data_IF_972571243215
#
_entry.id   IF_972571243215
#
_cell.length_a   1.000
_cell.length_b   1.000
_cell.length_c   1.000
_cell.angle_alpha   90.00
_cell.angle_beta   90.00
_cell.angle_gamma   90.00
#
_symmetry.space_group_name_H-M   'P 1'
#
loop_
_entity.id
_entity.type
_entity.pdbx_description
1 polymer ?
#
# COMPACT_ATOMS: atom_id res chain seq x y z
N UNK A 1 -51.20 -23.79 30.78
CA UNK A 1 -51.17 -22.68 30.42
C UNK A 1 -49.73 -22.21 29.76
N UNK A 2 -49.58 -22.23 29.10
CA UNK A 2 -48.05 -22.30 28.13
C UNK A 2 -48.05 -20.80 27.65
N UNK A 3 -47.45 -19.83 27.33
CA UNK A 3 -47.64 -18.54 26.50
C UNK A 3 -46.85 -18.71 24.85
N UNK A 4 -47.65 -18.82 24.17
CA UNK A 4 -47.42 -19.01 22.71
C UNK A 4 -46.43 -17.95 22.04
N UNK A 5 -45.87 -16.38 23.11
CA UNK A 5 -45.57 -15.89 22.26
C UNK A 5 -44.33 -15.58 23.04
N UNK A 6 -43.35 -16.34 23.55
CA UNK A 6 -41.86 -15.99 24.10
C UNK A 6 -40.82 -16.62 23.03
N UNK A 7 -40.33 -15.00 22.51
CA UNK A 7 -39.34 -15.28 21.52
C UNK A 7 -38.17 -15.90 22.29
N UNK A 8 -37.29 -16.78 21.52
CA UNK A 8 -36.16 -17.53 21.53
C UNK A 8 -35.50 -16.23 22.65
N UNK A 9 -34.58 -16.39 23.92
CA UNK A 9 -33.96 -15.95 24.83
C UNK A 9 -32.56 -16.40 24.31
N UNK A 10 -32.22 -15.56 23.28
CA UNK A 10 -30.73 -15.20 22.57
C UNK A 10 -29.92 -14.49 23.76
N UNK A 11 -28.32 -15.75 23.74
CA UNK A 11 -27.28 -15.17 24.90
C UNK A 11 -26.27 -15.30 23.88
N UNK A 12 -25.27 -14.40 24.47
CA UNK A 12 -23.68 -14.55 23.57
C UNK A 12 -23.12 -15.21 25.04
N UNK A 13 -22.38 -15.91 24.02
CA UNK A 13 -21.19 -16.50 24.27
C UNK A 13 -19.88 -16.46 23.72
N UNK A 14 -18.62 -16.47 24.43
CA UNK A 14 -17.14 -17.00 23.81
C UNK A 14 -17.07 -17.95 23.28
N UNK A 15 -17.00 -17.88 21.94
CA UNK A 15 -16.89 -19.49 21.11
C UNK A 15 -15.84 -20.08 21.35
N UNK A 16 -15.06 -19.65 21.74
CA UNK A 16 -13.15 -20.84 22.66
C UNK A 16 -12.75 -21.10 21.52
N UNK A 17 -12.90 -21.10 20.36
CA UNK A 17 -12.32 -21.51 19.28
C UNK A 17 -12.25 -20.46 17.90
N UNK A 18 -11.00 -20.37 17.29
CA UNK A 18 -10.52 -19.77 16.20
C UNK A 18 -10.95 -19.90 14.64
N UNK A 19 -11.58 -21.33 15.01
CA UNK A 19 -11.65 -22.29 13.81
C UNK A 19 -13.05 -22.72 13.55
N UNK A 20 -13.82 -21.96 12.91
CA UNK A 20 -15.45 -22.46 12.69
C UNK A 20 -15.27 -23.38 11.30
N UNK A 21 -15.62 -24.87 11.05
CA UNK A 21 -15.53 -25.81 9.93
C UNK A 21 -16.66 -25.42 9.74
N UNK A 22 -16.53 -25.60 8.41
CA UNK A 22 -17.84 -25.52 7.79
C UNK A 22 -17.14 -26.01 5.78
N UNK A 23 -18.74 -26.22 5.42
CA UNK A 23 -18.72 -26.65 3.87
C UNK A 23 -19.75 -25.67 3.33
N UNK A 24 -18.83 -24.73 2.22
CA UNK A 24 -17.88 -24.92 1.23
C UNK A 24 -17.31 -24.32 1.72
N UNK A 25 -16.92 -23.28 3.00
CA UNK A 25 -16.59 -22.62 3.51
C UNK A 25 -15.55 -22.95 5.06
N UNK A 26 -14.71 -23.01 5.95
CA UNK A 26 -13.79 -23.19 6.99
C UNK A 26 -13.89 -21.36 7.30
N UNK A 27 -13.86 -21.02 8.45
CA UNK A 27 -13.72 -19.90 8.76
C UNK A 27 -13.11 -20.06 9.65
N UNK A 28 -11.67 -18.94 9.85
CA UNK A 28 -10.64 -18.74 10.62
C UNK A 28 -9.86 -17.83 10.97
N UNK A 29 -10.30 -17.27 12.44
CA UNK A 29 -9.71 -16.17 13.02
C UNK A 29 -8.44 -16.33 12.69
N UNK A 30 -7.30 -15.40 12.28
CA UNK A 30 -5.83 -15.13 12.22
C UNK A 30 -5.37 -14.54 13.47
N UNK A 31 -5.88 -13.31 13.47
CA UNK A 31 -5.98 -12.33 14.66
C UNK A 31 -7.31 -11.74 15.15
N UNK A 32 -7.61 -11.84 16.26
CA UNK A 32 -8.54 -11.15 16.87
C UNK A 32 -8.24 -9.98 17.69
N UNK A 33 -9.30 -9.27 17.24
CA UNK A 33 -9.11 -7.81 17.44
C UNK A 33 -9.01 -7.30 19.02
N UNK A 34 -8.49 -6.55 19.18
CA UNK A 34 -8.85 -5.79 20.45
C UNK A 34 -9.40 -4.40 20.37
N UNK A 35 -9.55 -4.28 21.76
CA UNK A 35 -9.73 -1.90 22.28
C UNK A 35 -9.40 -2.29 23.99
N UNK A 36 -8.13 -1.76 24.13
CA UNK A 36 -7.75 -1.57 25.30
C UNK A 36 -7.51 0.09 25.53
N UNK A 37 -8.23 0.73 26.74
CA UNK A 37 -7.93 1.83 27.35
C UNK A 37 -7.20 2.13 27.83
N UNK A 38 -5.87 3.06 27.79
CA UNK A 38 -4.93 3.43 28.19
C UNK A 38 -5.57 4.31 29.47
N UNK A 39 -4.12 4.10 30.32
CA UNK A 39 -4.61 5.22 31.73
C UNK A 39 -4.10 6.60 30.60
N UNK A 40 -4.09 7.26 30.06
CA UNK A 40 -3.66 8.41 29.53
C UNK A 40 -4.23 8.97 28.66
N UNK A 41 -5.86 8.32 28.64
CA UNK A 41 -7.14 8.97 28.04
C UNK A 41 -7.43 8.35 26.61
N UNK A 42 -5.88 7.81 26.14
CA UNK A 42 -5.95 7.37 24.76
C UNK A 42 -6.14 5.53 24.84
N UNK A 43 -6.69 5.09 23.18
CA UNK A 43 -6.47 3.33 23.24
C UNK A 43 -5.58 2.56 22.58
N UNK A 44 -5.16 1.93 22.82
CA UNK A 44 -4.67 0.27 21.88
C UNK A 44 -5.77 0.01 21.59
N UNK A 45 -5.83 -0.39 20.12
CA UNK A 45 -6.62 -1.19 19.30
C UNK A 45 -5.77 -1.81 17.86
N UNK A 46 -6.53 -3.00 17.86
CA UNK A 46 -6.57 -3.56 16.64
C UNK A 46 -7.79 -4.51 15.73
N UNK A 47 -7.50 -4.62 14.69
CA UNK A 47 -8.45 -5.29 14.21
C UNK A 47 -8.30 -6.96 14.08
N UNK A 48 -9.81 -7.54 13.91
CA UNK A 48 -9.74 -8.69 13.73
C UNK A 48 -9.07 -8.96 12.13
N UNK A 49 -8.57 -9.84 11.85
CA UNK A 49 -8.52 -11.30 10.68
C UNK A 49 -8.91 -12.12 10.58
N UNK A 50 -9.70 -12.50 10.01
CA UNK A 50 -10.14 -13.80 9.29
C UNK A 50 -10.12 -14.35 7.61
N UNK A 51 -9.60 -15.23 8.12
CA UNK A 51 -9.40 -16.05 6.61
C UNK A 51 -10.39 -16.95 6.16
N UNK A 52 -11.48 -16.84 5.17
CA UNK A 52 -12.11 -17.80 4.52
C UNK A 52 -11.40 -19.11 3.56
N UNK A 53 -11.45 -19.95 4.05
CA UNK A 53 -11.07 -21.24 3.23
C UNK A 53 -12.12 -21.68 2.73
N UNK A 54 -12.21 -21.56 1.31
CA UNK A 54 -13.57 -22.09 0.09
C UNK A 54 -12.17 -22.37 -0.76
N UNK A 55 -12.59 -22.83 -2.25
CA UNK A 55 -12.65 -23.16 -3.07
C UNK A 55 -11.82 -21.77 -4.10
N UNK A 56 -11.80 -20.23 -3.00
CA UNK A 56 -11.13 -18.87 -3.30
C UNK A 56 -10.86 -18.67 -2.35
N UNK A 57 -9.60 -18.61 -1.50
CA UNK A 57 -9.33 -18.06 0.06
C UNK A 57 -9.52 -16.75 -0.35
N UNK A 58 -10.45 -15.73 0.42
CA UNK A 58 -10.86 -14.60 1.20
C UNK A 58 -9.81 -14.21 1.96
N UNK A 59 -9.29 -13.30 2.46
CA UNK A 59 -8.84 -12.50 3.32
C UNK A 59 -10.06 -11.12 3.32
N UNK A 60 -10.73 -11.21 4.72
CA UNK A 60 -11.29 -10.11 5.52
C UNK A 60 -10.14 -9.66 6.40
N UNK A 61 -9.96 -8.11 6.56
CA UNK A 61 -9.32 -7.37 7.08
C UNK A 61 -8.03 -7.62 6.81
N UNK A 62 -7.21 -6.59 7.77
CA UNK A 62 -5.60 -6.83 7.23
C UNK A 62 -5.29 -6.12 8.47
N UNK A 63 -6.18 -6.07 9.89
CA UNK A 63 -5.04 -5.13 11.10
C UNK A 63 -5.16 -3.59 10.85
N UNK A 64 -4.24 -3.55 11.84
CA UNK A 64 -3.62 -2.20 11.51
C UNK A 64 -1.90 -1.99 11.22
N UNK A 65 -1.47 -1.11 10.47
CA UNK A 65 -0.25 -0.82 9.91
C UNK A 65 1.14 -0.68 11.02
N UNK A 66 0.63 -1.30 12.26
CA UNK A 66 1.52 -1.30 13.35
C UNK A 66 1.95 -3.06 13.71
N UNK A 67 1.64 -3.57 12.52
CA UNK A 67 2.49 -5.49 12.00
C UNK A 67 3.12 -5.35 11.50
N UNK A 68 4.50 -4.55 11.40
CA UNK A 68 5.68 -4.28 10.64
C UNK A 68 6.00 -5.62 9.47
N UNK A 69 6.12 -6.46 10.66
CA UNK A 69 7.20 -7.78 10.15
C UNK A 69 5.97 -8.47 9.23
N UNK A 70 4.74 -8.63 9.20
CA UNK A 70 3.44 -9.57 8.03
C UNK A 70 3.55 -7.90 6.36
N UNK A 71 3.37 -7.20 7.13
CA UNK A 71 3.98 -5.67 5.49
C UNK A 71 4.77 -6.36 5.14
N UNK A 72 6.17 -6.27 5.82
CA UNK A 72 7.45 -6.40 5.02
C UNK A 72 7.40 -8.22 4.16
N UNK A 73 6.73 -8.93 5.33
CA UNK A 73 6.85 -10.20 4.72
C UNK A 73 5.30 -10.60 3.25
N UNK A 74 4.52 -9.75 3.16
CA UNK A 74 3.95 -9.49 1.86
C UNK A 74 4.74 -8.75 0.91
N UNK A 75 5.22 -7.85 1.05
CA UNK A 75 6.29 -7.30 0.04
C UNK A 75 7.52 -8.20 -0.65
N UNK A 76 8.00 -8.82 0.30
CA UNK A 76 9.27 -9.81 0.66
C UNK A 76 8.52 -10.69 -0.39
N UNK A 77 7.58 -11.36 -0.29
CA UNK A 77 6.66 -12.07 -1.06
C UNK A 77 6.54 -11.84 -2.73
N UNK A 78 5.89 -10.45 -2.78
CA UNK A 78 5.68 -9.95 -4.12
C UNK A 78 7.58 -9.96 -4.84
N UNK A 79 8.21 -9.36 -4.44
CA UNK A 79 9.74 -9.05 -4.95
C UNK A 79 10.24 -10.38 -5.01
N UNK A 80 9.90 -11.17 -4.21
CA UNK A 80 10.44 -13.00 -4.88
C UNK A 80 9.57 -13.74 -5.25
N UNK A 81 8.35 -13.80 -5.82
CA UNK A 81 7.91 -14.38 -7.14
C UNK A 81 8.29 -13.68 -8.31
N UNK A 82 8.07 -12.15 -8.06
CA UNK A 82 9.18 -11.24 -9.45
C UNK A 82 10.20 -11.99 -9.60
N UNK A 83 11.46 -12.26 -8.52
CA UNK A 83 12.01 -13.31 -8.75
C UNK A 83 12.77 -14.47 -9.36
N UNK A 84 11.69 -15.51 -8.89
CA UNK A 84 11.47 -16.51 -9.06
C UNK A 84 10.95 -16.96 -10.48
N UNK A 85 10.06 -16.32 -10.49
CA UNK A 85 8.96 -16.13 -12.07
C UNK A 85 10.44 -15.62 -12.86
N UNK A 86 10.95 -15.57 -13.26
CA UNK A 86 12.51 -15.29 -13.73
C UNK A 86 13.45 -16.64 -13.32
N UNK A 87 12.96 -17.46 -12.91
CA UNK A 87 14.33 -18.13 -12.85
C UNK A 87 14.03 -20.08 -12.94
N UNK A 88 12.59 -20.75 -13.45
CA UNK A 88 12.52 -22.03 -13.30
C UNK A 88 12.92 -22.38 -14.63
N UNK A 89 13.76 -23.22 -14.66
CA UNK A 89 14.30 -23.91 -15.59
C UNK A 89 13.11 -25.36 -16.08
N UNK A 90 12.07 -24.93 -16.76
CA UNK A 90 11.25 -26.36 -16.98
C UNK A 90 10.70 -26.21 -18.46
N UNK A 91 10.11 -27.23 -19.26
CA UNK A 91 10.03 -27.66 -20.51
C UNK A 91 9.25 -26.47 -21.69
N UNK A 92 8.92 -25.70 -20.95
CA UNK A 92 8.36 -24.31 -21.11
C UNK A 92 9.24 -23.26 -20.98
N UNK A 93 10.59 -23.28 -20.66
CA UNK A 93 11.10 -22.33 -20.46
C UNK A 93 11.95 -21.10 -21.40
N UNK A 94 11.93 -19.93 -20.80
CA UNK A 94 12.63 -18.61 -21.15
C UNK A 94 11.40 -17.76 -22.08
N UNK A 95 10.51 -18.24 -23.11
CA UNK A 95 9.23 -17.24 -23.43
C UNK A 95 7.95 -16.76 -22.83
N UNK A 96 7.07 -17.65 -22.00
CA UNK A 96 6.38 -17.26 -21.72
C UNK A 96 6.66 -16.61 -20.11
N UNK A 97 7.54 -16.58 -19.36
CA UNK A 97 7.99 -15.87 -18.21
C UNK A 97 8.71 -15.04 -18.84
N UNK A 98 9.20 -14.57 -19.61
CA UNK A 98 9.51 -13.21 -19.57
C UNK A 98 8.83 -12.53 -20.42
N UNK A 99 7.81 -12.51 -21.74
CA UNK A 99 6.18 -12.17 -21.58
C UNK A 99 5.54 -11.51 -20.43
N UNK A 100 5.43 -12.14 -19.45
CA UNK A 100 4.59 -12.18 -18.20
C UNK A 100 5.30 -11.08 -17.48
N UNK A 101 6.66 -11.45 -17.26
CA UNK A 101 7.51 -10.27 -16.93
C UNK A 101 8.18 -8.68 -16.97
N UNK A 102 7.76 -9.31 -18.70
CA UNK A 102 7.48 -7.39 -19.52
C UNK A 102 6.60 -6.50 -18.96
N UNK A 103 5.44 -7.44 -19.02
CA UNK A 103 3.91 -7.24 -18.80
C UNK A 103 3.91 -6.58 -17.22
N UNK A 104 4.32 -7.03 -16.19
CA UNK A 104 4.50 -6.95 -15.18
C UNK A 104 5.11 -5.63 -14.57
N UNK A 105 6.42 -5.32 -15.45
CA UNK A 105 7.12 -4.04 -15.72
C UNK A 105 6.69 -3.00 -16.13
N UNK A 106 5.81 -3.10 -16.92
CA UNK A 106 4.99 -2.22 -17.84
C UNK A 106 4.10 -1.60 -16.64
N UNK A 107 2.91 -2.38 -16.30
CA UNK A 107 2.37 -2.19 -14.90
C UNK A 107 2.85 -1.20 -13.90
N UNK A 108 3.96 -2.06 -13.34
CA UNK A 108 4.64 -1.24 -12.79
C UNK A 108 4.94 -0.41 -13.03
N UNK A 109 5.75 0.24 -13.96
CA UNK A 109 6.03 1.84 -14.39
C UNK A 109 4.61 2.65 -14.50
N UNK A 110 3.51 1.92 -14.85
CA UNK A 110 2.47 3.04 -14.81
C UNK A 110 1.94 3.20 -13.67
N UNK A 111 1.85 2.18 -12.42
CA UNK A 111 2.48 2.15 -11.02
C UNK A 111 3.22 3.10 -10.33
N UNK A 112 4.37 3.58 -10.83
CA UNK A 112 5.31 4.28 -10.31
C UNK A 112 4.89 5.83 -10.44
N UNK A 113 4.42 5.65 -11.68
CA UNK A 113 4.41 7.25 -13.04
C UNK A 113 3.60 8.04 -11.75
N UNK A 114 2.01 6.75 -11.85
CA UNK A 114 0.88 7.60 -10.96
C UNK A 114 1.15 8.08 -9.78
N UNK A 115 2.07 7.13 -8.87
CA UNK A 115 2.57 7.41 -7.44
C UNK A 115 2.98 8.52 -7.34
N UNK A 116 3.93 8.51 -7.85
CA UNK A 116 5.73 10.27 -8.30
C UNK A 116 3.89 11.35 -8.44
N UNK A 117 3.27 11.10 -9.36
CA UNK A 117 2.11 12.16 -9.34
C UNK A 117 1.80 12.59 -8.58
N UNK A 118 1.05 11.22 -7.64
CA UNK A 118 -0.03 11.60 -6.89
C UNK A 118 0.53 12.25 -5.62
N UNK A 119 1.77 11.44 -5.11
CA UNK A 119 3.24 12.08 -3.98
C UNK A 119 2.90 13.24 -4.29
N UNK A 120 3.98 13.57 -5.12
CA UNK A 120 4.45 14.90 -5.70
C UNK A 120 3.40 16.15 -5.45
N UNK A 121 1.93 15.73 -5.73
CA UNK A 121 1.07 17.12 -5.95
C UNK A 121 0.34 17.06 -4.43
N UNK A 122 0.70 15.42 -3.53
CA UNK A 122 -0.01 15.66 -2.36
C UNK A 122 1.41 16.42 -1.47
N UNK A 123 2.69 16.65 -1.62
CA UNK A 123 3.41 17.34 -0.88
C UNK A 123 3.37 18.98 -1.40
N UNK A 124 3.01 19.11 -2.84
CA UNK A 124 3.20 20.44 -2.98
C UNK A 124 1.82 21.11 -2.62
N UNK A 125 0.67 20.34 -2.52
CA UNK A 125 -0.62 21.05 -2.00
C UNK A 125 -0.66 21.03 -0.36
N UNK A 126 0.10 20.72 0.60
CA UNK A 126 -0.13 19.99 1.76
C UNK A 126 -1.28 19.21 2.67
N UNK A 127 -1.12 19.28 3.68
CA UNK A 127 -2.46 18.72 3.91
C UNK A 127 -3.39 19.33 4.33
N UNK A 128 -4.69 18.43 4.51
CA UNK A 128 -6.01 19.43 4.79
C UNK A 128 -6.06 19.32 6.69
N UNK A 129 -5.95 20.92 7.14
CA UNK A 129 -5.84 20.94 8.46
C UNK A 129 -6.71 22.46 8.77
N UNK A 130 -6.99 22.63 9.99
CA UNK A 130 -7.35 23.85 10.58
C UNK A 130 -6.20 24.43 10.61
N UNK A 131 -6.68 26.13 10.97
CA UNK A 131 -5.19 26.97 10.86
C UNK A 131 -6.18 28.37 11.04
N UNK A 132 -5.46 29.03 12.30
CA UNK A 132 -5.40 29.81 12.92
C UNK A 132 -5.96 31.63 12.04
N UNK A 133 -6.73 32.20 11.89
CA UNK A 133 -6.49 33.07 11.22
C UNK A 133 -6.10 34.47 12.00
N UNK A 134 -5.93 35.62 10.88
CA UNK A 134 -5.58 36.39 11.78
C UNK A 134 -6.31 37.70 12.78
N UNK A 135 -7.46 37.23 12.50
CA UNK A 135 -8.73 37.65 13.75
C UNK A 135 -8.72 36.62 15.00
N UNK A 136 -7.49 35.81 15.09
CA UNK A 136 -7.89 34.90 16.29
C UNK A 136 -8.52 33.63 16.24
N UNK A 137 -9.72 33.93 15.44
CA UNK A 137 -10.47 32.28 15.26
C UNK A 137 -9.64 31.25 14.49
N UNK A 138 -10.46 30.06 14.51
CA UNK A 138 -10.18 29.28 13.81
C UNK A 138 -11.33 29.12 12.53
N UNK A 139 -9.96 28.65 11.60
CA UNK A 139 -10.34 28.60 10.20
C UNK A 139 -11.33 26.83 10.42
N UNK A 140 -12.61 26.81 9.06
CA UNK A 140 -12.56 25.55 8.54
C UNK A 140 -12.00 25.22 7.85
N UNK A 141 -12.11 23.79 7.75
CA UNK A 141 -11.18 22.59 7.49
C UNK A 141 -10.30 23.36 6.14
N UNK A 142 -9.00 23.36 5.68
CA UNK A 142 -8.37 24.13 4.12
C UNK A 142 -6.78 23.60 4.11
N UNK A 143 -6.30 23.92 2.93
CA UNK A 143 -5.04 24.31 2.95
C UNK A 143 -4.01 24.98 2.84
N UNK A 144 -3.89 25.38 4.22
CA UNK A 144 -2.53 26.97 4.56
C UNK A 144 -1.80 27.32 3.65
N UNK A 145 -1.26 26.14 2.54
CA UNK A 145 0.17 26.26 2.25
C UNK A 145 -0.24 25.73 0.51
N UNK A 146 -1.46 26.23 0.28
CA UNK A 146 -2.21 26.18 -1.22
C UNK A 146 -1.77 27.58 -1.56
N UNK A 147 -0.67 27.49 -2.60
CA UNK A 147 -1.43 29.69 -2.83
C UNK A 147 -2.81 29.74 -3.85
N UNK A 148 -2.72 31.15 -4.26
CA UNK A 148 -3.68 31.31 -4.46
C UNK A 148 -4.28 30.76 -6.17
N UNK A 149 -5.11 30.29 -6.44
CA UNK A 149 -5.56 29.78 -7.67
C UNK A 149 -4.97 30.20 -8.70
N UNK A 150 -4.66 31.88 -8.95
CA UNK A 150 -4.74 32.75 -10.02
C UNK A 150 -3.33 32.76 -10.19
N UNK A 151 -2.29 32.34 -9.37
CA UNK A 151 -0.76 33.15 -9.37
C UNK A 151 -0.38 31.72 -9.93
N UNK A 152 0.38 32.05 -10.92
CA UNK A 152 1.38 31.26 -11.70
C UNK A 152 2.90 31.25 -11.07
N UNK A 153 3.32 29.85 -11.39
CA UNK A 153 4.29 29.32 -10.57
C UNK A 153 5.99 29.91 -11.70
N UNK A 154 6.07 31.05 -12.67
CA UNK A 154 6.86 31.45 -13.22
C UNK A 154 8.00 31.97 -12.92
N UNK A 155 7.89 32.80 -11.56
CA UNK A 155 9.13 33.46 -10.88
C UNK A 155 9.19 33.38 -9.31
N UNK A 156 8.35 32.51 -8.55
CA UNK A 156 8.96 31.99 -7.40
C UNK A 156 9.87 31.14 -7.15
N UNK A 157 11.09 30.96 -6.88
CA UNK A 157 11.86 30.16 -6.20
C UNK A 157 11.16 29.05 -5.58
N UNK A 158 10.39 27.64 -5.91
CA UNK A 158 10.07 26.87 -4.86
C UNK A 158 10.95 26.25 -3.54
N UNK A 159 11.71 26.51 -3.61
CA UNK A 159 13.04 26.35 -2.38
C UNK A 159 12.54 27.48 -1.46
N UNK A 160 12.73 28.35 -2.08
CA UNK A 160 12.62 29.73 -0.41
C UNK A 160 11.20 30.01 0.47
N UNK A 161 10.45 29.37 -0.38
CA UNK A 161 9.21 29.56 0.57
C UNK A 161 7.67 28.38 0.88
N UNK A 162 8.44 27.18 0.24
CA UNK A 162 8.25 25.65 0.75
C UNK A 162 8.12 25.81 2.18
N UNK A 163 6.83 25.08 2.52
CA UNK A 163 6.61 24.54 4.00
C UNK A 163 7.52 23.45 3.55
N UNK A 164 7.97 22.43 2.68
CA UNK A 164 8.65 21.17 2.70
C UNK A 164 9.85 21.47 3.37
N UNK A 165 10.88 22.65 3.42
CA UNK A 165 11.92 22.71 3.93
C UNK A 165 12.35 24.10 4.67
N UNK A 166 11.17 23.99 5.37
CA UNK A 166 10.61 25.03 6.83
C UNK A 166 9.99 24.69 8.04
N UNK A 167 10.33 24.00 8.47
CA UNK A 167 10.12 23.45 10.01
C UNK A 167 8.96 24.66 10.66
N UNK A 168 9.76 25.26 10.36
CA UNK A 168 8.71 26.73 11.11
C UNK A 168 7.43 27.39 10.85
N UNK A 169 7.42 26.54 9.71
CA UNK A 169 5.92 26.63 8.93
C UNK A 169 4.93 25.79 9.29
N UNK A 170 5.08 24.50 9.75
CA UNK A 170 4.79 23.37 10.25
C UNK A 170 3.68 23.58 11.50
N UNK A 171 3.57 24.86 12.44
CA UNK A 171 3.43 25.44 13.18
C UNK A 171 1.38 26.03 12.45
N UNK A 172 1.88 25.75 11.19
CA UNK A 172 0.71 26.91 10.78
C UNK A 172 -1.11 26.03 11.02
N UNK A 173 -0.25 24.57 10.88
CA UNK A 173 -1.67 23.87 11.26
C UNK A 173 -2.00 23.64 12.52
N UNK A 174 -2.97 24.17 13.29
CA UNK A 174 -3.19 23.49 14.41
C UNK A 174 -3.92 22.27 14.53
N UNK A 175 -4.79 22.34 14.08
CA UNK A 175 -5.66 20.59 14.08
C UNK A 175 -5.62 20.13 12.64
N UNK A 176 -5.19 18.77 13.04
CA UNK A 176 -4.58 17.35 13.75
C UNK A 176 -3.36 18.22 13.99
N UNK A 177 -2.36 17.82 15.23
CA UNK A 177 -1.81 18.27 15.60
C UNK A 177 -0.30 17.36 14.80
N UNK A 178 0.85 17.98 14.27
CA UNK A 178 1.95 17.50 13.55
C UNK A 178 1.68 16.46 12.03
N UNK A 179 0.09 17.14 11.41
CA UNK A 179 -0.10 16.55 10.34
C UNK A 179 0.50 16.90 9.50
N UNK A 180 1.25 18.21 9.53
CA UNK A 180 2.53 18.93 8.08
C UNK A 180 3.45 17.62 8.35
N UNK A 181 4.29 17.04 9.23
CA UNK A 181 5.25 16.08 9.15
C UNK A 181 4.47 14.78 9.08
N UNK A 182 3.51 14.95 9.24
CA UNK A 182 3.26 12.87 8.90
C UNK A 182 2.74 13.24 7.13
N UNK A 183 2.34 14.14 6.72
CA UNK A 183 2.03 14.08 5.24
C UNK A 183 3.31 14.06 4.38
N UNK A 184 4.51 14.80 4.92
CA UNK A 184 5.54 15.36 4.64
C UNK A 184 6.65 13.84 3.99
N UNK A 185 6.61 13.07 5.31
CA UNK A 185 7.26 11.78 6.00
C UNK A 185 6.33 10.62 5.05
N UNK A 186 5.06 10.70 4.81
CA UNK A 186 4.32 9.56 4.34
C UNK A 186 4.29 10.11 2.92
N UNK A 187 4.42 10.94 2.13
CA UNK A 187 4.61 11.07 0.96
C UNK A 187 5.71 11.27 0.56
N UNK A 188 6.62 11.40 1.05
CA UNK A 188 8.66 11.41 0.55
C UNK A 188 8.77 9.76 0.55
N UNK A 189 8.64 9.28 1.26
CA UNK A 189 8.80 7.58 1.56
C UNK A 189 7.58 6.91 0.22
N UNK A 190 6.69 7.14 0.08
CA UNK A 190 5.85 6.93 -1.20
C UNK A 190 6.49 7.08 -2.76
N UNK A 191 7.01 8.77 -2.48
CA UNK A 191 7.85 9.14 -3.87
C UNK A 191 8.96 8.21 -3.58
N UNK A 192 9.98 8.28 -2.56
CA UNK A 192 11.12 7.61 -3.02
C UNK A 192 10.77 6.01 -3.43
N UNK A 193 10.32 5.32 -2.60
CA UNK A 193 9.53 3.83 -3.54
C UNK A 193 9.22 3.47 -4.71
N UNK A 194 8.35 4.58 -5.59
CA UNK A 194 7.50 4.72 -6.95
C UNK A 194 8.97 5.15 -7.45
N UNK A 195 10.35 5.89 -7.40
CA UNK A 195 11.30 6.25 -8.31
C UNK A 195 12.22 4.82 -8.30
N UNK A 196 12.38 4.33 -6.59
CA UNK A 196 12.91 3.11 -7.17
C UNK A 196 12.25 1.73 -7.63
N UNK A 197 11.11 2.18 -8.15
CA UNK A 197 10.42 0.67 -8.75
C UNK A 197 10.30 1.41 -10.39
N UNK A 198 10.41 2.58 -10.29
CA UNK A 198 10.01 2.67 -11.80
C UNK A 198 11.65 2.36 -12.08
N UNK A 199 12.69 2.79 -11.50
CA UNK A 199 14.15 2.15 -12.02
C UNK A 199 14.20 0.79 -11.77
N UNK A 200 13.81 0.32 -11.02
CA UNK A 200 14.22 -1.16 -11.09
C UNK A 200 12.93 -2.04 -12.00
N UNK A 201 11.84 -1.53 -12.57
CA UNK A 201 10.94 -1.94 -13.41
C UNK A 201 11.79 -1.67 -14.94
N UNK A 202 11.79 -0.59 -14.83
CA UNK A 202 12.79 0.18 -16.44
C UNK A 202 14.12 -1.27 -16.45
N UNK A 203 15.05 -1.22 -15.22
CA UNK A 203 15.73 -2.38 -15.57
C UNK A 203 15.36 -4.27 -16.70
N UNK A 204 14.36 -4.38 -15.47
CA UNK A 204 13.89 -5.22 -16.34
C UNK A 204 13.07 -5.55 -17.30
N UNK A 205 12.13 -4.64 -17.63
CA UNK A 205 12.11 -4.37 -18.83
C UNK A 205 12.83 -4.67 -20.03
N UNK A 206 14.20 -3.71 -20.07
CA UNK A 206 15.15 -3.52 -20.88
C UNK A 206 16.18 -5.45 -21.08
N UNK A 207 16.46 -5.81 -19.42
CA UNK A 207 16.67 -6.92 -19.55
C UNK A 207 15.99 -7.98 -20.09
N UNK A 208 14.53 -8.03 -19.98
CA UNK A 208 13.34 -8.68 -20.68
C UNK A 208 13.44 -8.31 -21.96
N UNK A 209 13.59 -7.43 -22.51
CA UNK A 209 13.55 -6.90 -24.19
C UNK A 209 15.04 -7.52 -24.69
N UNK A 210 16.22 -7.77 -23.78
CA UNK A 210 17.60 -8.12 -24.42
C UNK A 210 17.65 -9.68 -24.69
N UNK A 211 16.61 -10.45 -23.70
CA UNK A 211 16.80 -11.78 -23.53
C UNK A 211 15.25 -12.27 -24.56
N UNK A 212 14.55 -11.44 -25.21
CA UNK A 212 13.39 -11.54 -26.54
C UNK A 212 14.52 -11.43 -27.51
N UNK A 213 15.59 -10.20 -28.07
CA UNK A 213 15.88 -10.39 -29.06
C UNK A 213 16.99 -11.03 -29.47
N UNK A 214 18.25 -11.45 -28.20
CA UNK A 214 18.88 -12.29 -28.73
C UNK A 214 18.55 -13.71 -28.06
N UNK A 215 17.70 -14.02 -28.39
CA UNK A 215 17.30 -15.12 -27.59
C UNK A 215 16.92 -16.60 -28.33
N UNK A 216 17.50 -16.35 -29.91
CA UNK A 216 17.20 -17.64 -30.75
C UNK A 216 18.64 -17.67 -30.95
N UNK A 217 19.73 -18.81 -31.14
CA UNK A 217 20.68 -19.33 -31.59
C UNK A 217 21.75 -20.32 -30.85
N UNK A 218 21.22 -21.67 -30.62
CA UNK A 218 22.14 -22.62 -30.18
C UNK A 218 20.90 -23.43 -29.46
N UNK A 219 20.20 -24.40 -29.94
CA UNK A 219 20.60 -25.46 -30.66
C UNK A 219 19.73 -26.67 -31.60
N UNK A 220 19.66 -26.00 -32.87
CA UNK A 220 19.63 -27.04 -33.83
C UNK A 220 21.33 -27.68 -33.97
N UNK A 221 21.59 -28.76 -34.03
CA UNK A 221 21.83 -29.64 -34.80
C UNK A 221 21.44 -30.96 -34.69
N UNK A 222 20.68 -31.44 -35.54
CA UNK A 222 20.23 -32.89 -35.85
C UNK A 222 21.93 -33.48 -36.16
N UNK A 223 21.43 -34.85 -35.94
CA UNK A 223 21.99 -36.35 -36.01
C UNK A 223 23.49 -36.40 -36.36
N UNK A 224 24.17 -37.59 -35.48
CA UNK A 224 25.16 -38.39 -36.44
C UNK A 224 25.03 -39.80 -35.44
N UNK A 225 24.47 -40.27 -36.11
CA UNK A 225 24.39 -41.97 -36.54
C UNK A 225 25.40 -42.30 -36.45
N UNK A 226 26.24 -42.98 -35.53
CA UNK A 226 27.15 -44.18 -35.97
C UNK A 226 27.20 -45.04 -35.01
#
# INVERSE_FOLDING_TARGET
MTDPGAAPTVRTALLGTRRIMGSPYTVVVLQEGYHQPTPDGGARADGTVTLLRGPLPMLVDTGGPWGRERLLAALVVITAIHFQAAGHQGCCGNRCGMFLSMLMAVLGIGGAIYAMTVSGLALVRGPLCQYLLPEGNLSDWGRPFQGPPWKSDDDDDFRKSSYLFHPELWGKCHNPPDVVKFNIILFSLILGGAVLELLLCTVQFFNGCAGCICGPRLRKRPATQH
#
